data_IF_393342361020
#
_entry.id   IF_393342361020
#
_cell.length_a   1.000
_cell.length_b   1.000
_cell.length_c   1.000
_cell.angle_alpha   90.00
_cell.angle_beta   90.00
_cell.angle_gamma   90.00
#
_symmetry.space_group_name_H-M   'P 1'
#
loop_
_entity.id
_entity.type
_entity.pdbx_description
1 polymer ?
#
# COMPACT_ATOMS: atom_id res chain seq x y z
N UNK A 1 -11.54 2.99 -3.50
CA UNK A 1 -10.80 3.88 -4.37
C UNK A 1 -10.79 3.51 -6.12
N UNK A 2 -10.54 2.48 -6.22
CA UNK A 2 -10.04 1.84 -7.52
C UNK A 2 -11.20 2.11 -8.38
N UNK A 3 -12.57 2.01 -7.81
CA UNK A 3 -13.41 2.21 -9.02
C UNK A 3 -13.55 3.68 -9.63
N UNK A 4 -13.48 4.47 -8.55
CA UNK A 4 -13.65 5.88 -9.11
C UNK A 4 -12.10 6.68 -9.69
N UNK A 5 -10.96 5.57 -9.50
CA UNK A 5 -9.83 5.80 -10.18
C UNK A 5 -10.11 5.45 -11.85
N UNK A 6 -10.54 4.41 -11.96
CA UNK A 6 -10.99 3.50 -13.35
C UNK A 6 -11.98 4.24 -14.01
N UNK A 7 -13.69 4.87 -13.44
CA UNK A 7 -14.35 5.96 -14.10
C UNK A 7 -13.35 6.78 -14.72
N UNK A 8 -12.72 7.49 -13.81
CA UNK A 8 -11.64 8.66 -14.21
C UNK A 8 -10.83 8.22 -15.73
N UNK A 9 -10.55 7.09 -16.14
CA UNK A 9 -9.91 6.56 -17.24
C UNK A 9 -10.48 6.22 -18.32
N UNK A 10 -11.85 6.14 -17.73
CA UNK A 10 -13.08 5.85 -19.24
C UNK A 10 -13.29 4.49 -18.96
N UNK A 11 -12.63 3.58 -18.06
CA UNK A 11 -12.78 2.20 -18.01
C UNK A 11 -14.15 1.49 -18.15
N UNK A 12 -15.47 2.52 -17.66
CA UNK A 12 -16.42 2.48 -17.04
C UNK A 12 -17.12 0.77 -16.58
N UNK A 13 -16.56 0.70 -14.99
CA UNK A 13 -16.79 -0.15 -14.00
C UNK A 13 -18.39 -0.06 -13.57
N UNK A 14 -18.67 1.36 -13.78
CA UNK A 14 -20.14 1.19 -13.36
C UNK A 14 -21.04 0.75 -14.26
N UNK A 15 -21.85 -0.21 -14.47
CA UNK A 15 -22.60 -0.44 -15.52
C UNK A 15 -24.29 -0.60 -15.72
N UNK A 16 -24.24 -0.42 -14.12
CA UNK A 16 -26.01 -0.08 -13.75
C UNK A 16 -26.42 0.87 -12.55
N UNK A 17 -28.07 0.75 -12.60
CA UNK A 17 -28.13 1.44 -11.24
C UNK A 17 -27.60 0.52 -9.97
N UNK A 18 -27.57 -0.69 -10.26
CA UNK A 18 -27.38 -1.29 -9.48
C UNK A 18 -25.86 -1.37 -8.68
N UNK A 19 -25.53 -1.22 -9.39
CA UNK A 19 -23.61 -0.80 -8.96
C UNK A 19 -23.81 0.67 -8.26
N UNK A 20 -24.30 1.39 -8.82
CA UNK A 20 -24.18 2.77 -8.18
C UNK A 20 -25.26 2.91 -6.91
N UNK A 21 -26.51 1.86 -6.74
CA UNK A 21 -26.58 1.65 -5.08
C UNK A 21 -25.73 0.64 -4.03
N UNK A 22 -25.11 -0.05 -4.82
CA UNK A 22 -24.14 -0.30 -3.80
C UNK A 22 -22.99 0.17 -3.56
N UNK A 23 -22.34 0.92 -3.92
CA UNK A 23 -21.34 2.19 -4.27
C UNK A 23 -21.63 3.02 -2.76
N UNK A 24 -22.82 3.47 -3.59
CA UNK A 24 -23.99 4.59 -2.56
C UNK A 24 -24.08 4.04 -1.12
N UNK A 25 -24.51 2.63 -0.93
CA UNK A 25 -24.58 1.93 0.04
C UNK A 25 -23.37 2.01 1.14
N UNK A 26 -21.99 1.64 0.09
CA UNK A 26 -20.58 1.28 1.47
C UNK A 26 -19.80 3.01 1.55
N UNK A 27 -20.68 4.80 0.54
CA UNK A 27 -20.31 5.97 1.15
C UNK A 27 -21.23 5.93 2.23
N UNK A 28 -22.13 5.51 2.33
CA UNK A 28 -23.06 6.02 3.77
C UNK A 28 -22.44 4.94 4.96
N UNK A 29 -22.49 3.81 4.76
CA UNK A 29 -21.56 2.87 5.89
C UNK A 29 -20.44 3.54 6.20
N UNK A 30 -19.32 3.74 5.56
CA UNK A 30 -18.33 4.27 5.97
C UNK A 30 -18.16 5.83 6.76
N UNK A 31 -19.52 6.99 6.16
CA UNK A 31 -20.54 7.96 6.52
C UNK A 31 -20.57 7.33 8.28
N UNK A 32 -21.46 5.71 8.45
CA UNK A 32 -22.61 5.41 9.23
C UNK A 32 -21.24 5.42 10.73
N UNK A 33 -20.62 4.45 10.32
CA UNK A 33 -19.28 4.02 11.47
C UNK A 33 -18.49 5.16 11.47
N UNK A 34 -18.64 6.59 10.90
CA UNK A 34 -17.77 7.74 11.43
C UNK A 34 -15.95 6.74 11.33
N UNK A 35 -15.22 6.25 10.03
CA UNK A 35 -14.20 5.82 9.50
C UNK A 35 -13.01 6.38 10.02
N UNK A 36 -13.00 8.14 10.25
CA UNK A 36 -11.94 8.60 11.06
C UNK A 36 -12.21 8.74 12.91
N UNK A 37 -13.13 7.85 13.27
CA UNK A 37 -13.11 8.12 14.85
C UNK A 37 -13.34 6.43 15.52
N UNK A 38 -14.26 5.62 14.61
CA UNK A 38 -14.20 4.18 14.97
C UNK A 38 -12.94 3.45 15.22
N UNK A 39 -12.77 2.64 15.76
CA UNK A 39 -11.20 2.10 15.14
C UNK A 39 -11.93 0.77 14.94
N UNK A 40 -10.89 -0.06 14.07
CA UNK A 40 -10.70 -0.89 13.27
C UNK A 40 -9.44 -1.30 13.19
N UNK A 41 -9.33 -3.09 12.42
CA UNK A 41 -8.73 -3.94 12.86
C UNK A 41 -7.49 -4.02 11.57
N UNK A 42 -7.31 -2.73 10.84
CA UNK A 42 -6.09 -2.54 10.08
C UNK A 42 -6.02 -3.32 9.08
N UNK A 43 -4.82 -2.91 8.09
CA UNK A 43 -4.52 -4.13 7.06
C UNK A 43 -3.88 -5.11 7.22
N UNK A 44 -3.89 -5.23 8.80
CA UNK A 44 -2.68 -6.76 9.57
C UNK A 44 -4.18 -7.49 9.89
N UNK A 45 -5.27 -7.10 10.22
CA UNK A 45 -6.39 -7.63 11.17
C UNK A 45 -6.28 -7.86 12.93
N UNK A 46 -5.33 -7.03 12.98
CA UNK A 46 -5.05 -6.99 14.54
C UNK A 46 -5.41 -5.96 15.41
N UNK A 47 -6.12 -5.74 16.27
CA UNK A 47 -6.35 -5.19 17.47
C UNK A 47 -7.07 -4.14 16.64
N UNK A 48 -8.60 -3.54 17.60
CA UNK A 48 -9.24 -2.40 17.07
C UNK A 48 -8.72 -1.14 17.43
N UNK A 49 -7.78 -0.27 16.57
CA UNK A 49 -7.36 0.96 16.64
C UNK A 49 -8.11 1.74 15.58
N UNK A 50 -7.61 3.16 15.52
CA UNK A 50 -7.62 3.94 14.95
C UNK A 50 -6.69 4.04 13.76
N UNK A 51 -6.66 3.65 12.39
CA UNK A 51 -5.32 3.02 11.74
C UNK A 51 -5.60 4.49 10.51
N UNK A 52 -4.05 4.90 10.42
CA UNK A 52 -3.84 6.07 9.52
C UNK A 52 -3.85 5.08 8.37
N UNK A 53 -3.61 4.39 7.37
CA UNK A 53 -3.49 3.62 6.48
C UNK A 53 -5.69 3.38 6.17
N UNK A 54 -6.61 2.57 7.54
CA UNK A 54 -7.57 2.70 6.75
C UNK A 54 -8.38 3.96 6.63
N UNK A 55 -7.74 5.00 7.41
CA UNK A 55 -8.53 6.51 7.50
C UNK A 55 -8.53 6.76 5.95
N UNK A 56 -7.13 6.58 5.66
CA UNK A 56 -6.29 6.95 3.77
C UNK A 56 -6.84 6.11 3.04
N UNK A 57 -7.43 5.04 3.09
CA UNK A 57 -8.16 4.16 2.41
C UNK A 57 -9.23 4.66 1.87
N UNK A 58 -9.79 5.27 3.16
CA UNK A 58 -11.44 6.17 3.11
C UNK A 58 -11.35 7.32 2.52
N UNK A 59 -10.77 8.35 2.63
CA UNK A 59 -10.20 9.37 2.32
C UNK A 59 -9.94 9.55 0.84
N UNK A 60 -9.38 8.43 0.47
CA UNK A 60 -8.65 8.71 -1.35
C UNK A 60 -10.38 7.82 -1.94
N UNK A 61 -10.71 6.80 -1.26
CA UNK A 61 -11.74 6.73 -1.89
C UNK A 61 -12.81 7.47 -2.25
N UNK A 62 -12.98 8.28 -0.89
CA UNK A 62 -14.47 9.11 -0.86
C UNK A 62 -14.14 9.86 -1.77
N UNK A 63 -12.86 10.45 -1.70
CA UNK A 63 -12.37 11.40 -2.82
C UNK A 63 -12.88 11.01 -4.21
N UNK A 64 -12.21 10.49 -4.98
CA UNK A 64 -12.32 9.53 -6.35
C UNK A 64 -13.88 9.34 -6.56
N UNK A 65 -14.56 8.35 -5.75
CA UNK A 65 -16.50 8.16 -6.26
C UNK A 65 -16.84 9.66 -6.10
N UNK A 66 -16.19 10.74 -4.93
CA UNK A 66 -16.99 12.10 -5.26
C UNK A 66 -17.41 12.55 -6.79
N UNK A 67 -16.35 12.09 -7.52
CA UNK A 67 -16.35 13.15 -8.95
C UNK A 67 -17.21 12.00 -9.58
N UNK A 68 -17.95 11.49 -9.43
CA UNK A 68 -18.93 10.33 -10.25
C UNK A 68 -20.23 11.17 -9.90
N UNK A 69 -21.05 12.03 -11.12
CA UNK A 69 -22.01 12.62 -10.28
C UNK A 69 -23.45 11.78 -10.01
N UNK A 70 -23.66 10.50 -9.95
CA UNK A 70 -24.82 9.62 -9.26
C UNK A 70 -24.57 9.20 -8.03
N UNK A 71 -23.34 9.46 -7.56
CA UNK A 71 -22.71 9.41 -6.01
C UNK A 71 -22.74 10.27 -5.47
N UNK A 72 -23.78 9.97 -4.28
CA UNK A 72 -23.56 11.56 -3.14
C UNK A 72 -22.73 11.44 -2.09
N UNK A 73 -21.48 11.70 -1.24
CA UNK A 73 -20.44 12.10 -0.99
C UNK A 73 -20.88 13.12 -0.02
N UNK A 74 -20.73 13.33 0.96
CA UNK A 74 -20.75 14.31 2.20
C UNK A 74 -19.61 15.01 2.12
N UNK A 75 -19.10 16.22 1.91
CA UNK A 75 -17.63 16.77 2.12
C UNK A 75 -17.30 16.44 3.14
N UNK A 76 -18.26 16.72 4.65
CA UNK A 76 -17.94 16.67 6.09
C UNK A 76 -16.72 15.63 6.44
N UNK A 77 -17.34 14.51 5.72
CA UNK A 77 -16.83 13.16 6.16
C UNK A 77 -15.68 12.76 5.41
N UNK A 78 -15.13 13.75 4.18
CA UNK A 78 -13.75 13.58 3.43
C UNK A 78 -12.69 14.46 4.29
N UNK A 79 -13.74 15.15 4.63
CA UNK A 79 -12.57 16.72 5.25
C UNK A 79 -12.37 16.18 7.29
N UNK A 80 -13.57 15.05 7.57
CA UNK A 80 -13.10 14.47 9.18
C UNK A 80 -11.89 13.56 8.71
N UNK A 81 -11.84 12.79 7.64
CA UNK A 81 -10.47 11.86 7.54
C UNK A 81 -9.47 12.50 7.05
N UNK A 82 -9.60 13.51 6.56
CA UNK A 82 -8.19 14.67 6.07
C UNK A 82 -7.23 14.94 7.59
N UNK A 83 -8.59 15.80 8.56
CA UNK A 83 -7.93 16.36 9.90
C UNK A 83 -7.51 15.18 10.63
N UNK A 84 -8.11 13.75 10.26
CA UNK A 84 -7.66 12.65 11.41
C UNK A 84 -6.43 12.00 10.60
N UNK A 85 -5.79 11.95 9.82
CA UNK A 85 -4.59 11.48 9.09
C UNK A 85 -3.82 12.87 9.23
N UNK A 86 -4.24 14.20 9.42
CA UNK A 86 -3.02 14.91 9.69
C UNK A 86 -2.77 15.00 10.84
N UNK A 87 -3.56 14.47 12.29
CA UNK A 87 -3.23 14.68 13.72
C UNK A 87 -2.42 13.27 14.05
N UNK A 88 -2.42 11.98 12.77
CA UNK A 88 -2.33 10.95 13.30
C UNK A 88 -0.64 10.98 12.76
N UNK A 89 -0.49 11.68 11.19
CA UNK A 89 0.91 11.25 10.72
C UNK A 89 2.20 12.07 11.33
N UNK A 90 3.05 11.18 11.44
CA UNK A 90 3.34 10.11 10.68
C UNK A 90 3.34 8.85 11.35
N UNK A 91 2.54 8.60 12.47
CA UNK A 91 2.06 6.74 13.04
C UNK A 91 1.80 6.54 12.40
N UNK A 92 1.19 5.20 12.62
CA UNK A 92 -0.21 4.63 12.11
C UNK A 92 -1.33 4.43 13.00
N UNK A 93 -1.00 4.09 14.26
CA UNK A 93 -1.73 4.44 15.41
C UNK A 93 -1.19 5.20 16.87
N UNK A 94 -1.90 4.80 17.67
CA UNK A 94 -1.60 5.33 19.10
C UNK A 94 -0.68 4.63 19.60
N UNK A 95 -0.65 3.43 19.53
CA UNK A 95 0.23 2.31 19.73
C UNK A 95 1.31 1.87 18.62
N UNK A 96 1.36 2.40 17.25
CA UNK A 96 2.38 1.90 16.53
C UNK A 96 2.82 3.14 15.70
N UNK A 97 4.06 3.10 16.35
CA UNK A 97 4.67 4.60 15.38
C UNK A 97 5.44 4.41 14.36
N UNK A 98 5.50 3.48 13.77
CA UNK A 98 5.77 3.25 12.31
C UNK A 98 5.23 1.90 12.10
N UNK A 99 4.58 2.28 10.91
CA UNK A 99 4.00 0.62 10.10
C UNK A 99 4.34 0.86 8.83
N UNK A 100 4.53 -0.65 7.94
CA UNK A 100 4.50 -0.76 6.24
C UNK A 100 3.17 -0.42 5.75
N UNK A 101 2.45 -0.30 6.46
CA UNK A 101 1.01 0.16 5.92
C UNK A 101 1.26 1.66 5.31
N UNK A 102 1.56 2.62 6.27
CA UNK A 102 1.58 4.03 5.87
C UNK A 102 2.30 4.44 4.52
N UNK A 103 3.42 3.37 3.56
CA UNK A 103 3.45 3.33 2.53
C UNK A 103 2.11 3.56 1.73
N UNK A 104 1.04 2.86 2.14
CA UNK A 104 0.08 2.69 1.02
C UNK A 104 -0.36 4.08 0.90
N UNK A 105 -0.67 4.91 1.76
CA UNK A 105 -0.61 6.64 2.06
C UNK A 105 -0.07 7.10 0.66
N UNK A 106 0.98 6.75 0.67
CA UNK A 106 1.95 7.62 -0.65
C UNK A 106 1.63 6.92 -2.05
N UNK A 107 1.59 5.04 -1.72
CA UNK A 107 0.97 4.73 -3.18
C UNK A 107 0.26 3.61 -2.54
N UNK A 108 -0.95 3.60 -2.91
CA UNK A 108 -1.51 3.66 -4.72
C UNK A 108 -2.43 5.41 -4.12
N UNK A 109 -2.55 5.58 -2.38
CA UNK A 109 -3.49 5.81 -2.11
C UNK A 109 -3.39 8.16 -2.18
N UNK A 110 -1.86 8.04 -2.45
CA UNK A 110 -1.48 9.30 -2.73
C UNK A 110 -2.42 10.76 -1.86
N UNK A 111 -2.31 10.18 -0.62
CA UNK A 111 -3.47 11.34 0.20
C UNK A 111 -2.14 12.03 1.64
N UNK A 112 -1.11 11.41 1.75
CA UNK A 112 0.15 12.29 2.01
C UNK A 112 0.73 13.33 2.13
N UNK A 113 1.13 14.64 2.84
CA UNK A 113 1.62 16.01 1.93
C UNK A 113 3.04 15.08 1.57
N UNK A 114 3.99 15.96 1.15
CA UNK A 114 5.43 15.86 0.93
C UNK A 114 5.74 15.72 2.23
N UNK A 115 5.93 16.69 3.24
CA UNK A 115 6.33 16.44 4.29
C UNK A 115 6.39 14.96 4.91
N UNK A 116 5.13 14.53 5.27
CA UNK A 116 4.75 13.38 5.94
C UNK A 116 5.18 12.21 4.99
N UNK A 117 5.11 12.37 3.70
CA UNK A 117 5.97 11.28 2.87
C UNK A 117 7.10 11.19 3.36
N UNK A 118 7.83 12.64 3.36
CA UNK A 118 9.68 11.92 3.29
C UNK A 118 9.70 11.46 5.15
N UNK A 119 8.58 11.79 5.86
CA UNK A 119 8.72 11.44 7.02
C UNK A 119 8.40 9.76 7.53
N UNK A 120 7.11 9.42 6.82
CA UNK A 120 6.95 7.93 6.81
C UNK A 120 8.19 7.02 5.92
N UNK A 121 8.46 8.04 5.08
CA UNK A 121 10.09 6.74 3.88
C UNK A 121 10.84 6.96 5.23
N UNK A 122 11.42 8.03 5.76
CA UNK A 122 12.46 8.15 6.46
C UNK A 122 12.56 6.83 7.72
N UNK A 123 11.06 6.92 8.00
CA UNK A 123 10.78 5.98 9.64
C UNK A 123 10.68 4.49 8.91
N UNK A 124 10.29 4.28 7.95
CA UNK A 124 10.10 2.68 7.36
C UNK A 124 11.21 2.70 6.59
N UNK A 125 12.28 3.00 6.46
CA UNK A 125 13.59 2.53 6.12
C UNK A 125 14.35 2.13 7.05
N UNK A 126 14.46 3.19 8.39
CA UNK A 126 15.00 3.30 9.21
C UNK A 126 14.87 2.59 10.31
N UNK A 127 13.36 2.03 10.61
CA UNK A 127 13.03 1.03 11.29
C UNK A 127 12.86 -0.47 10.86
N UNK A 128 12.39 -0.27 9.76
CA UNK A 128 11.43 -1.45 9.14
C UNK A 128 12.45 -2.14 8.16
N UNK A 129 13.28 -1.38 7.59
CA UNK A 129 13.64 -2.56 6.54
C UNK A 129 14.48 -3.22 6.86
N UNK A 130 14.99 -4.67 6.63
CA UNK A 130 16.00 -5.55 6.69
C UNK A 130 16.28 -6.12 5.57
N UNK A 131 17.07 -7.73 5.47
CA UNK A 131 17.63 -8.26 4.71
C UNK A 131 17.11 -8.45 3.23
N UNK A 132 15.92 -9.40 3.70
CA UNK A 132 15.12 -9.57 2.67
C UNK A 132 13.32 -8.97 2.59
N UNK A 133 13.29 -8.04 3.26
CA UNK A 133 12.02 -7.55 3.29
C UNK A 133 11.72 -6.30 4.24
N UNK A 134 11.02 -5.94 4.18
CA UNK A 134 10.13 -5.06 5.37
C UNK A 134 9.22 -5.26 6.75
N UNK A 135 9.49 -5.43 7.54
CA UNK A 135 8.83 -5.66 8.52
C UNK A 135 7.70 -5.15 8.54
N UNK A 136 5.98 -5.64 9.12
CA UNK A 136 5.35 -4.82 9.48
C UNK A 136 5.11 -3.98 10.08
N UNK A 137 5.52 -3.80 11.25
CA UNK A 137 5.85 -3.47 12.69
C UNK A 137 6.33 -3.43 13.40
N UNK A 138 7.22 -2.81 14.66
CA UNK A 138 8.22 -3.42 15.90
C UNK A 138 6.86 -4.27 16.37
N UNK A 139 7.27 -5.30 17.15
CA UNK A 139 6.96 -6.54 18.21
C UNK A 139 5.91 -7.16 17.59
N UNK A 140 5.94 -7.17 15.91
CA UNK A 140 4.85 -7.87 15.63
C UNK A 140 5.70 -9.90 16.07
N UNK A 141 4.20 -10.24 16.10
CA UNK A 141 4.77 -11.98 16.61
C UNK A 141 4.03 -12.69 15.70
N UNK A 142 3.48 -12.46 14.40
CA UNK A 142 3.50 -13.20 13.24
C UNK A 142 4.28 -13.79 13.06
N UNK A 143 4.72 -14.84 12.63
CA UNK A 143 6.01 -15.69 12.42
C UNK A 143 7.27 -15.60 12.90
N UNK A 144 7.09 -14.68 13.71
CA UNK A 144 8.28 -14.22 14.86
C UNK A 144 9.37 -15.55 15.13
N UNK A 145 10.47 -15.18 14.90
CA UNK A 145 11.02 -16.23 15.09
C UNK A 145 11.58 -16.46 16.60
N UNK A 146 12.08 -15.33 17.26
CA UNK A 146 12.35 -15.40 19.07
C UNK A 146 11.35 -16.07 19.75
N UNK A 147 11.66 -17.01 20.86
CA UNK A 147 11.24 -17.68 21.46
C UNK A 147 10.13 -16.76 23.09
N UNK A 148 10.85 -15.55 22.94
CA UNK A 148 9.67 -14.20 23.45
C UNK A 148 8.62 -13.59 22.68
N UNK A 149 9.16 -14.37 21.74
CA UNK A 149 7.56 -13.56 20.91
C UNK A 149 7.84 -12.12 20.50
N UNK A 150 9.08 -12.21 20.44
CA UNK A 150 9.37 -10.50 20.43
C UNK A 150 10.68 -10.35 19.20
N UNK A 151 11.02 -9.27 19.00
CA UNK A 151 12.34 -8.85 18.15
C UNK A 151 13.53 -9.24 17.36
N UNK A 152 12.46 -10.76 16.48
CA UNK A 152 12.84 -11.28 15.29
C UNK A 152 11.40 -11.40 14.79
N UNK A 153 10.76 -10.18 14.25
CA UNK A 153 9.69 -10.22 13.59
C UNK A 153 10.17 -10.25 11.84
N UNK A 154 9.26 -11.43 11.22
CA UNK A 154 9.19 -11.87 9.39
C UNK A 154 9.47 -10.90 9.09
N UNK A 155 10.14 -10.99 7.88
CA UNK A 155 10.08 -10.21 6.89
C UNK A 155 9.54 -10.10 5.47
N UNK A 156 8.64 -9.22 5.27
CA UNK A 156 7.75 -9.10 4.72
C UNK A 156 7.82 -8.29 2.75
N UNK A 157 8.15 -9.75 2.10
CA UNK A 157 8.96 -9.44 0.97
C UNK A 157 8.31 -8.06 0.13
N UNK A 158 7.13 -7.83 0.29
CA UNK A 158 6.17 -6.75 -0.70
C UNK A 158 6.64 -5.54 -0.72
N UNK A 159 7.11 -5.49 1.13
CA UNK A 159 7.65 -3.90 1.48
C UNK A 159 8.83 -3.23 0.28
N UNK A 160 9.50 -4.61 -0.02
CA UNK A 160 10.62 -3.92 -1.05
C UNK A 160 9.60 -3.66 -2.63
N UNK A 161 8.58 -3.69 -2.74
CA UNK A 161 7.81 -3.98 -3.83
C UNK A 161 7.49 -2.16 -3.83
N UNK A 162 6.13 -1.87 -2.83
CA UNK A 162 6.19 -0.56 -2.11
C UNK A 162 7.25 0.19 -2.44
N UNK A 163 8.33 -0.18 -1.71
CA UNK A 163 9.51 1.29 -1.86
C UNK A 163 10.21 1.24 -3.42
N UNK A 164 9.91 0.61 -4.22
CA UNK A 164 10.42 0.25 -5.54
C UNK A 164 9.36 1.48 -6.30
N UNK A 165 7.93 1.41 -6.23
CA UNK A 165 7.14 2.08 -6.50
C UNK A 165 7.51 3.14 -6.63
N UNK A 166 7.10 3.66 -5.08
CA UNK A 166 7.39 4.66 -4.75
C UNK A 166 8.43 5.76 -5.09
N UNK A 167 9.82 5.44 -5.08
CA UNK A 167 10.91 5.94 -5.15
C UNK A 167 11.33 6.00 -7.24
N UNK A 168 10.54 5.03 -7.66
CA UNK A 168 10.24 4.75 -9.16
C UNK A 168 9.55 6.22 -9.40
N UNK A 169 8.30 6.79 -8.87
CA UNK A 169 7.18 7.43 -8.68
C UNK A 169 8.05 9.13 -8.56
N UNK A 170 8.95 9.53 -7.99
CA UNK A 170 9.88 10.83 -7.00
C UNK A 170 10.88 10.75 -7.94
N UNK A 171 10.91 9.51 -8.88
CA UNK A 171 12.22 9.97 -9.82
C UNK A 171 13.43 9.40 -9.46
N UNK A 172 13.45 9.18 -8.30
CA UNK A 172 14.95 8.56 -7.52
C UNK A 172 15.39 7.18 -8.16
N UNK A 173 15.93 6.94 -9.15
CA UNK A 173 16.58 5.88 -9.70
C UNK A 173 17.22 5.01 -9.16
N UNK A 174 18.15 5.06 -8.38
CA UNK A 174 19.22 4.54 -7.82
C UNK A 174 18.58 3.61 -6.41
N UNK A 175 17.81 4.44 -5.70
CA UNK A 175 16.47 4.01 -4.72
C UNK A 175 15.61 2.91 -5.22
N UNK A 176 15.00 2.95 -6.51
CA UNK A 176 14.01 2.13 -7.33
C UNK A 176 14.57 0.67 -7.20
N UNK A 177 15.35 0.95 -7.99
CA UNK A 177 16.74 -0.33 -8.57
C UNK A 177 16.72 -0.91 -7.44
N UNK A 178 17.79 -0.24 -6.21
CA UNK A 178 18.25 -0.91 -5.44
C UNK A 178 17.15 -2.20 -4.75
N UNK A 179 15.51 -1.42 -4.23
CA UNK A 179 14.57 -2.50 -3.53
C UNK A 179 14.03 -3.39 -4.79
N UNK A 180 13.88 -3.03 -6.00
CA UNK A 180 13.78 -3.96 -7.03
C UNK A 180 14.89 -4.90 -7.36
N UNK A 181 15.72 -4.85 -7.03
CA UNK A 181 16.60 -5.97 -7.09
C UNK A 181 17.02 -6.90 -6.04
N UNK A 182 16.83 -6.14 -4.89
CA UNK A 182 16.25 -7.13 -3.28
C UNK A 182 15.20 -7.92 -3.63
N UNK A 183 14.07 -7.42 -3.93
CA UNK A 183 12.97 -8.23 -4.21
C UNK A 183 12.79 -9.55 -5.06
N UNK A 184 13.83 -9.23 -6.39
CA UNK A 184 14.20 -10.08 -7.46
C UNK A 184 15.02 -10.98 -6.67
N UNK A 185 15.89 -10.68 -5.89
CA UNK A 185 16.88 -11.59 -5.32
C UNK A 185 16.19 -12.47 -4.27
N UNK A 186 14.86 -12.26 -3.46
CA UNK A 186 14.11 -13.17 -3.02
C UNK A 186 12.92 -14.00 -3.79
N UNK A 187 13.13 -13.89 -5.20
CA UNK A 187 12.32 -14.83 -6.13
C UNK A 187 12.40 -15.68 -5.49
N UNK A 188 11.17 -17.19 -5.09
CA UNK A 188 12.06 -18.84 -5.65
C UNK A 188 11.25 -19.02 -6.52
N UNK A 189 11.52 -20.74 -6.86
CA UNK A 189 10.75 -21.30 -7.68
C UNK A 189 9.30 -21.04 -7.92
N UNK A 190 8.56 -21.41 -6.94
CA UNK A 190 7.24 -21.31 -7.01
C UNK A 190 6.40 -19.80 -7.14
N UNK A 191 7.44 -18.62 -6.97
CA UNK A 191 7.08 -17.12 -7.06
C UNK A 191 7.77 -16.12 -5.48
N UNK A 192 7.06 -15.21 -5.38
CA UNK A 192 7.28 -14.46 -4.19
C UNK A 192 6.56 -14.82 -2.81
N UNK A 193 7.43 -14.75 -2.00
CA UNK A 193 7.04 -15.38 -0.99
C UNK A 193 6.12 -14.05 -0.03
N UNK A 194 5.11 -14.74 0.76
CA UNK A 194 4.59 -13.80 2.11
C UNK A 194 5.54 -13.07 2.75
N UNK A 195 6.69 -13.69 3.32
CA UNK A 195 7.74 -13.44 4.06
C UNK A 195 8.90 -14.23 4.52
N UNK A 196 9.76 -13.91 4.48
CA UNK A 196 10.88 -14.65 5.31
C UNK A 196 10.74 -14.65 6.79
N UNK A 197 11.42 -15.66 7.33
CA UNK A 197 11.31 -15.75 8.82
C UNK A 197 12.68 -14.59 9.44
N UNK A 198 13.25 -13.92 10.00
CA UNK A 198 13.79 -13.07 10.48
C UNK A 198 15.57 -13.35 10.16
N UNK A 199 16.62 -12.98 10.03
CA UNK A 199 17.38 -13.91 9.64
C UNK A 199 17.82 -15.30 9.05
N UNK A 200 17.05 -15.12 8.16
CA UNK A 200 17.01 -16.43 7.85
C UNK A 200 16.87 -16.60 6.19
N UNK A 201 16.88 -17.42 5.46
CA UNK A 201 16.83 -18.23 4.13
C UNK A 201 15.21 -18.64 4.01
N UNK A 202 14.97 -18.92 5.31
CA UNK A 202 13.46 -19.91 5.27
C UNK A 202 12.85 -18.82 4.98
N UNK A 203 11.44 -19.24 4.22
CA UNK A 203 10.18 -18.42 4.24
C UNK A 203 9.00 -19.38 4.25
N UNK A 204 7.73 -18.66 4.55
CA UNK A 204 6.80 -19.69 5.12
C UNK A 204 6.09 -20.07 3.89
N UNK A 205 4.77 -21.04 3.92
CA UNK A 205 4.15 -21.57 3.37
C UNK A 205 2.88 -20.87 2.23
N UNK A 206 2.87 -19.49 2.56
CA UNK A 206 2.05 -19.14 1.69
C UNK A 206 3.06 -18.19 0.51
N UNK A 207 3.61 -19.19 -0.03
CA UNK A 207 4.50 -19.05 -1.52
C UNK A 207 3.66 -19.73 -2.52
N UNK A 208 3.30 -19.11 -3.50
CA UNK A 208 3.42 -17.44 -4.05
C UNK A 208 2.30 -17.19 -3.02
N UNK A 209 2.77 -15.60 -2.57
CA UNK A 209 1.46 -14.57 -2.12
C UNK A 209 0.99 -13.51 -3.01
N UNK A 210 -0.54 -13.90 -3.97
CA UNK A 210 -0.98 -12.89 -5.01
C UNK A 210 -1.03 -11.51 -4.28
N UNK A 211 -0.79 -10.82 -3.48
CA UNK A 211 -0.66 -9.50 -2.93
C UNK A 211 0.92 -8.98 -3.16
N UNK A 212 1.77 -10.08 -2.95
CA UNK A 212 3.37 -9.73 -3.05
C UNK A 212 3.55 -10.25 -4.57
N UNK A 213 3.25 -10.88 -5.37
CA UNK A 213 3.21 -11.00 -6.88
C UNK A 213 2.57 -9.31 -7.87
N UNK A 214 1.28 -9.69 -7.17
CA UNK A 214 0.52 -8.62 -7.72
C UNK A 214 1.31 -6.88 -7.49
N UNK A 215 2.12 -6.70 -6.44
CA UNK A 215 2.91 -5.42 -6.09
C UNK A 215 4.07 -5.64 -6.93
N UNK A 216 4.61 -6.78 -7.03
CA UNK A 216 5.66 -7.08 -7.95
C UNK A 216 6.00 -6.82 -9.19
N UNK A 217 4.83 -6.78 -9.65
CA UNK A 217 4.45 -7.33 -11.30
C UNK A 217 4.58 -5.37 -11.23
N UNK A 218 3.37 -4.88 -10.36
CA UNK A 218 3.41 -3.02 -10.41
C UNK A 218 4.94 -2.40 -10.34
N UNK A 219 5.45 -2.79 -9.35
CA UNK A 219 6.97 -1.98 -9.09
C UNK A 219 7.60 -2.54 -10.26
N UNK A 220 7.91 -3.21 -11.07
CA UNK A 220 8.54 -3.69 -12.53
C UNK A 220 7.94 -2.54 -13.41
N UNK A 221 6.69 -2.75 -13.86
CA UNK A 221 6.47 -2.04 -14.34
C UNK A 221 6.48 -0.50 -14.26
N UNK A 222 6.41 0.30 -12.97
CA UNK A 222 6.11 1.63 -12.62
C UNK A 222 8.24 2.28 -12.74
N UNK A 223 9.23 0.96 -12.47
CA UNK A 223 10.56 1.72 -12.63
C UNK A 223 10.50 1.23 -14.04
N UNK A 224 10.48 0.53 -14.96
CA UNK A 224 10.63 0.59 -16.66
C UNK A 224 10.21 1.91 -17.23
N UNK A 225 8.75 1.68 -16.86
CA UNK A 225 8.25 3.23 -17.53
C UNK A 225 8.74 4.47 -17.19
N UNK A 226 9.28 4.61 -15.73
CA UNK A 226 9.91 5.86 -15.60
C UNK A 226 11.41 5.96 -16.04
N UNK A 227 12.34 4.94 -15.66
CA UNK A 227 13.70 4.82 -16.06
C UNK A 227 14.59 3.99 -17.01
N UNK A 228 13.58 2.95 -17.71
CA UNK A 228 13.89 2.32 -18.64
C UNK A 228 13.25 3.49 -20.52
N UNK A 229 12.92 4.06 -20.51
CA UNK A 229 12.07 4.73 -21.53
C UNK A 229 12.22 3.97 -22.60
N UNK A 230 11.97 3.30 -23.25
CA UNK A 230 12.04 3.03 -24.50
C UNK A 230 12.16 1.48 -25.28
N UNK A 231 12.73 0.61 -24.02
CA UNK A 231 13.22 -0.88 -24.28
C UNK A 231 11.59 -2.17 -24.85
N UNK A 232 10.62 -1.17 -24.12
CA UNK A 232 9.58 -2.16 -24.02
C UNK A 232 9.01 -1.37 -25.09
N UNK A 233 8.64 -0.02 -25.67
CA UNK A 233 8.27 0.66 -26.62
C UNK A 233 8.85 0.00 -28.26
N UNK A 234 10.19 0.18 -28.26
CA UNK A 234 10.69 -0.18 -29.16
C UNK A 234 10.63 -2.22 -29.39
N UNK A 235 11.00 -2.71 -28.75
CA UNK A 235 10.21 -4.21 -28.51
C UNK A 235 8.48 -4.57 -29.14
N UNK A 236 7.80 -3.24 -28.72
CA UNK A 236 6.49 -3.34 -29.17
C UNK A 236 6.45 -2.57 -30.66
N UNK A 237 7.02 -2.02 -30.45
CA UNK A 237 7.10 -1.45 -32.39
C UNK A 237 7.70 -2.03 -33.12
N UNK A 238 8.67 -3.11 -32.81
CA UNK A 238 9.04 -4.16 -33.87
C UNK A 238 8.42 -5.83 -33.97
N UNK A 239 7.25 -5.80 -33.09
CA UNK A 239 6.51 -6.92 -33.17
C UNK A 239 5.62 -6.62 -33.71
N UNK A 240 5.04 -5.27 -34.11
CA UNK A 240 4.12 -4.70 -34.59
C UNK A 240 4.59 -4.05 -36.34
N UNK A 241 5.32 -4.27 -36.61
CA UNK A 241 5.67 -4.21 -37.96
C UNK A 241 6.86 -5.53 -38.18
#
# INVERSE_FOLDING_TARGET
>A
FKIGELEERGCKVIQSHKDIRIIQKLVEYLASVEYWHDPDSGIWEENEEIHASSVGACVAGLKKISLIPQIKVPKDVIERGERMLRKMLPRESDKKFVDMALLTLIYPFDVATPKEREDILRNVEYHLVKERGVIRYRDDYYYNSNPDGKSEEAEWTMGFAFLSIIYSKLGEKSKAQYYLEKLIGDIVYEGLPELYFSHSKKYNDNTPLGWAESVFLVSAYEFNKKHMKGFFSKLIDKIKN
#
